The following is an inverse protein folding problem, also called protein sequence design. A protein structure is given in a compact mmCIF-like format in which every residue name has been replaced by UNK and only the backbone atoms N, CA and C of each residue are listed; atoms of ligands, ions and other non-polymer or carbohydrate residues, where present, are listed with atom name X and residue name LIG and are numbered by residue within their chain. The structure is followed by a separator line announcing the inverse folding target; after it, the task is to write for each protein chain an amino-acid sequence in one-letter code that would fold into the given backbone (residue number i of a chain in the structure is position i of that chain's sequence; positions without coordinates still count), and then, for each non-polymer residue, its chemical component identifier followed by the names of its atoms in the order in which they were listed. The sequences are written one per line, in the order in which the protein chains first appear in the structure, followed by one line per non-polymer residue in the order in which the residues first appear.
data_IF_598470362036
#
_entry.id   IF_598470362036
#
_cell.length_a   1.000
_cell.length_b   1.000
_cell.length_c   1.000
_cell.angle_alpha   90.00
_cell.angle_beta   90.00
_cell.angle_gamma   90.00
#
_symmetry.space_group_name_H-M   'P 1'
#
loop_
_entity.id
_entity.type
_entity.pdbx_description
1 polymer ?
#
# COMPACT_ATOMS: atom_id res chain seq x y z
N UNK A 1 -52.37 48.02 0.30
CA UNK A 1 -51.64 46.87 1.70
C UNK A 1 -51.24 45.72 0.60
N UNK A 2 -51.77 45.34 0.12
CA UNK A 2 -51.69 43.93 -0.80
C UNK A 2 -50.55 43.74 -1.82
N UNK A 3 -49.97 45.07 -2.49
CA UNK A 3 -48.78 45.36 -2.95
C UNK A 3 -47.60 45.29 -2.29
N UNK A 4 -47.52 46.04 -1.21
CA UNK A 4 -46.64 45.48 -0.09
C UNK A 4 -46.33 44.58 0.29
N UNK A 5 -47.06 44.15 0.68
CA UNK A 5 -47.02 42.53 1.45
C UNK A 5 -46.54 41.98 0.71
N UNK A 6 -46.04 41.43 -0.99
CA UNK A 6 -46.15 40.72 -1.97
C UNK A 6 -44.65 41.34 -2.37
N UNK A 7 -44.32 42.41 -2.24
CA UNK A 7 -43.01 42.82 -2.26
C UNK A 7 -41.79 42.31 -1.22
N UNK A 8 -42.43 42.46 0.11
CA UNK A 8 -41.65 42.01 1.42
C UNK A 8 -41.57 40.89 1.12
N UNK A 9 -42.73 39.70 0.60
CA UNK A 9 -42.65 38.36 0.80
C UNK A 9 -41.52 37.76 -0.10
N UNK A 10 -41.54 38.62 -1.24
CA UNK A 10 -41.02 37.96 -2.78
C UNK A 10 -39.33 38.40 -2.14
N UNK A 11 -38.82 39.52 -1.33
CA UNK A 11 -37.84 39.98 -0.83
C UNK A 11 -37.07 38.82 -0.01
N UNK A 12 -38.40 38.70 1.20
CA UNK A 12 -38.00 37.34 2.08
C UNK A 12 -37.49 36.16 1.21
N UNK A 13 -38.18 36.03 0.06
CA UNK A 13 -38.07 34.66 -0.47
C UNK A 13 -36.90 34.73 -1.22
N UNK A 14 -36.55 35.61 -2.06
CA UNK A 14 -34.91 35.82 -2.81
C UNK A 14 -33.96 35.80 -1.74
N UNK A 15 -34.04 36.06 -0.32
CA UNK A 15 -33.29 36.12 0.68
C UNK A 15 -32.80 35.19 0.77
N UNK A 16 -34.10 33.95 1.06
CA UNK A 16 -33.75 32.58 1.79
C UNK A 16 -33.20 32.01 0.78
N UNK A 17 -33.72 31.91 -0.44
CA UNK A 17 -33.09 31.00 -1.69
C UNK A 17 -31.20 31.78 -1.96
N UNK A 18 -31.21 33.04 -1.79
CA UNK A 18 -29.79 33.30 -1.65
C UNK A 18 -28.82 32.51 -0.77
N UNK A 19 -29.49 32.86 0.25
CA UNK A 19 -29.12 32.04 1.92
C UNK A 19 -28.16 30.43 1.23
N UNK A 20 -29.37 29.60 0.93
CA UNK A 20 -29.71 28.15 0.49
C UNK A 20 -28.18 28.21 -0.58
N UNK A 21 -28.14 28.81 -1.83
CA UNK A 21 -27.48 28.51 -2.73
C UNK A 21 -26.08 29.29 -2.25
N UNK A 22 -26.03 29.71 -0.88
CA UNK A 22 -24.54 30.31 -0.37
C UNK A 22 -23.74 28.97 0.52
N UNK A 23 -25.06 28.58 1.33
CA UNK A 23 -24.89 27.13 1.89
C UNK A 23 -24.29 25.99 0.72
N UNK A 24 -25.22 26.09 -0.14
CA UNK A 24 -25.37 24.52 -0.86
C UNK A 24 -23.50 24.62 -1.75
N UNK A 25 -23.47 25.96 -2.33
CA UNK A 25 -22.09 26.56 -2.61
C UNK A 25 -20.78 25.63 -1.54
N UNK A 26 -21.23 26.22 -0.48
CA UNK A 26 -20.12 26.30 0.51
C UNK A 26 -19.84 24.56 0.89
N UNK A 27 -20.74 24.12 0.96
CA UNK A 27 -20.66 22.51 1.01
C UNK A 27 -20.46 22.17 0.00
N UNK A 28 -20.61 22.02 -1.43
CA UNK A 28 -19.99 21.86 -2.30
C UNK A 28 -18.35 21.91 -2.70
N UNK A 29 -18.04 23.13 -2.34
CA UNK A 29 -16.70 23.77 -2.15
C UNK A 29 -15.77 22.58 -0.75
N UNK A 30 -15.92 22.47 0.00
CA UNK A 30 -16.08 21.08 1.18
C UNK A 30 -15.48 20.20 0.60
N UNK A 31 -16.92 19.53 -0.16
CA UNK A 31 -16.78 18.42 -0.44
C UNK A 31 -15.81 18.15 -1.95
N UNK A 32 -15.59 19.07 -2.63
CA UNK A 32 -14.79 18.83 -3.72
C UNK A 32 -13.64 18.83 -3.04
N UNK A 33 -12.90 20.18 -1.99
CA UNK A 33 -11.12 19.92 -1.37
C UNK A 33 -11.55 18.30 -0.59
N UNK A 34 -12.43 17.83 -0.24
CA UNK A 34 -12.30 16.19 0.64
C UNK A 34 -12.34 15.38 -0.45
N UNK A 35 -13.06 15.92 -1.72
CA UNK A 35 -12.78 14.45 -2.80
C UNK A 35 -11.29 14.59 -3.45
N UNK A 36 -10.91 16.18 -3.49
CA UNK A 36 -9.76 15.67 -3.98
C UNK A 36 -8.54 15.10 -3.54
N UNK A 37 -8.63 14.97 -2.05
CA UNK A 37 -7.45 14.19 -0.83
C UNK A 37 -8.29 12.86 -0.64
N UNK A 38 -9.67 12.72 -1.28
CA UNK A 38 -10.21 11.23 -1.08
C UNK A 38 -10.46 11.05 -2.34
N UNK A 39 -10.39 11.32 -3.05
CA UNK A 39 -10.75 10.80 -4.65
C UNK A 39 -10.17 8.98 -4.56
N UNK A 40 -10.98 7.77 -4.77
CA UNK A 40 -9.52 6.62 -4.02
C UNK A 40 -9.26 6.74 -5.89
N UNK A 41 -8.34 6.45 -5.68
CA UNK A 41 -7.48 6.17 -7.24
C UNK A 41 -8.18 4.32 -7.18
N UNK A 42 -9.15 3.75 -7.00
CA UNK A 42 -9.83 2.99 -7.07
C UNK A 42 -9.99 2.66 -8.26
N UNK A 43 -9.22 2.89 -9.46
CA UNK A 43 -9.97 2.27 -11.01
C UNK A 43 -8.33 1.95 -11.47
N UNK A 44 -7.31 2.83 -11.21
CA UNK A 44 -5.86 2.42 -11.73
C UNK A 44 -5.23 1.23 -10.53
N UNK A 45 -5.59 0.02 -10.67
CA UNK A 45 -5.47 -0.82 -10.70
C UNK A 45 -4.56 -1.18 -12.15
N UNK A 46 -4.04 0.00 -12.73
CA UNK A 46 -2.57 -0.96 -13.12
C UNK A 46 -1.59 -1.37 -12.86
N UNK A 47 -1.93 -2.94 -13.04
CA UNK A 47 -1.01 -4.03 -12.64
C UNK A 47 0.06 -4.15 -13.28
N UNK A 48 1.06 -3.45 -13.22
CA UNK A 48 2.24 -3.51 -13.80
C UNK A 48 2.85 -4.66 -12.65
N UNK A 49 3.99 -4.84 -13.21
CA UNK A 49 4.62 -5.95 -12.88
C UNK A 49 4.00 -7.51 -12.88
N UNK A 50 4.48 -8.35 -11.65
CA UNK A 50 3.94 -9.82 -11.74
C UNK A 50 2.67 -9.86 -11.55
N UNK A 51 1.87 -10.38 -11.88
CA UNK A 51 0.37 -10.47 -11.36
C UNK A 51 0.20 -11.25 -10.19
N UNK A 52 -0.97 -11.43 -9.81
CA UNK A 52 -1.15 -12.12 -8.61
C UNK A 52 -1.16 -13.61 -8.88
N UNK A 53 -0.33 -14.62 -8.63
CA UNK A 53 -0.62 -16.13 -9.42
C UNK A 53 0.76 -16.19 -9.87
N UNK A 54 1.46 -15.22 -10.25
CA UNK A 54 2.75 -14.99 -11.29
C UNK A 54 4.01 -15.42 -10.16
N UNK A 55 4.97 -16.03 -10.89
CA UNK A 55 6.52 -16.01 -9.72
C UNK A 55 6.48 -14.63 -10.25
N UNK A 56 7.54 -14.03 -9.23
CA UNK A 56 8.21 -12.92 -8.82
C UNK A 56 9.53 -13.36 -9.90
N UNK A 57 9.85 -11.86 -10.01
CA UNK A 57 11.60 -11.95 -10.82
C UNK A 57 12.31 -12.39 -9.54
N UNK A 58 13.27 -12.97 -10.02
CA UNK A 58 14.62 -13.12 -9.28
C UNK A 58 16.10 -12.02 -9.35
N UNK A 59 15.80 -11.93 -8.06
CA UNK A 59 16.96 -9.94 -7.79
C UNK A 59 17.35 -10.59 -6.79
N UNK A 60 18.94 -10.28 -6.85
CA UNK A 60 19.70 -10.47 -5.78
C UNK A 60 20.21 -9.41 -5.32
N UNK A 61 20.02 -8.42 -4.20
CA UNK A 61 20.41 -7.01 -4.00
C UNK A 61 20.97 -6.92 -3.14
N UNK A 62 22.04 -5.31 -2.79
CA UNK A 62 22.77 -5.71 -0.69
C UNK A 62 21.88 -4.91 -0.47
N UNK A 63 21.62 -5.04 0.74
CA UNK A 63 20.56 -4.36 1.83
C UNK A 63 22.11 -3.30 2.26
N UNK A 64 21.43 -1.78 2.45
CA UNK A 64 22.23 -0.85 3.38
C UNK A 64 22.25 -0.92 4.78
N UNK A 65 21.85 -1.77 4.97
CA UNK A 65 21.83 -2.47 6.84
C UNK A 65 23.02 -3.56 7.08
N UNK A 66 23.89 -3.61 5.97
CA UNK A 66 24.21 -4.88 5.97
C UNK A 66 24.14 -6.58 4.75
N UNK A 67 24.11 -7.14 4.13
CA UNK A 67 23.92 -8.91 4.17
C UNK A 67 23.42 -8.46 2.21
N UNK A 68 22.98 -9.59 2.15
CA UNK A 68 22.24 -9.98 0.62
C UNK A 68 20.89 -9.63 0.70
N UNK A 69 19.84 -9.48 -0.05
CA UNK A 69 18.58 -9.85 -0.12
C UNK A 69 18.51 -10.50 -1.65
N UNK A 70 17.82 -11.70 -1.26
CA UNK A 70 17.03 -12.55 -2.60
C UNK A 70 15.84 -12.08 -2.34
N UNK A 71 15.01 -11.66 -3.41
CA UNK A 71 13.88 -11.42 -4.08
C UNK A 71 13.50 -12.48 -4.93
N UNK A 72 12.38 -13.38 -4.98
CA UNK A 72 11.67 -13.96 -6.02
C UNK A 72 11.48 -15.68 -5.18
N UNK A 73 11.47 -16.84 -5.92
CA UNK A 73 11.23 -18.23 -5.81
C UNK A 73 12.54 -19.03 -5.37
N UNK A 74 12.18 -19.92 -4.63
CA UNK A 74 13.57 -20.50 -3.67
C UNK A 74 14.26 -20.19 -2.27
N UNK A 75 12.98 -19.27 -1.37
CA UNK A 75 13.62 -19.07 -0.25
C UNK A 75 12.81 -20.14 0.66
N UNK A 76 11.98 -20.88 0.24
CA UNK A 76 11.37 -21.39 1.40
C UNK A 76 10.37 -20.62 2.32
N UNK A 77 10.18 -19.06 2.34
CA UNK A 77 9.82 -18.31 3.44
C UNK A 77 8.99 -17.16 2.60
N UNK A 78 8.21 -16.61 3.30
CA UNK A 78 7.12 -15.13 2.60
C UNK A 78 7.92 -14.38 1.92
N UNK A 79 7.44 -13.32 1.76
CA UNK A 79 8.47 -12.33 2.09
C UNK A 79 7.21 -11.50 1.36
N UNK A 80 7.46 -10.05 2.57
CA UNK A 80 6.74 -8.66 2.34
C UNK A 80 7.42 -7.99 1.68
N UNK A 81 7.74 -7.07 0.24
CA UNK A 81 8.08 -6.19 0.01
C UNK A 81 7.20 -5.12 -0.09
N UNK A 82 7.55 -3.99 0.63
CA UNK A 82 7.57 -2.70 1.07
C UNK A 82 8.13 -1.49 0.52
N UNK A 83 7.70 -0.91 -0.73
CA UNK A 83 8.02 0.15 -1.25
C UNK A 83 8.18 1.56 -0.81
N UNK A 84 8.46 2.07 -0.18
CA UNK A 84 8.88 3.32 0.30
C UNK A 84 9.56 4.24 -0.06
N UNK A 85 9.26 5.83 0.40
CA UNK A 85 10.28 7.19 -0.12
C UNK A 85 10.65 8.08 1.52
N UNK A 86 11.38 8.16 1.54
CA UNK A 86 12.64 9.15 3.11
C UNK A 86 11.07 10.49 2.90
N UNK A 87 10.78 10.88 2.06
CA UNK A 87 9.84 12.21 1.84
C UNK A 87 8.43 11.67 2.12
N UNK A 88 8.01 10.39 1.83
CA UNK A 88 6.47 9.91 1.78
C UNK A 88 5.63 9.68 3.43
N UNK A 89 5.02 10.74 3.88
CA UNK A 89 4.44 11.30 5.08
C UNK A 89 3.89 9.34 5.65
N UNK A 90 2.84 9.13 4.81
CA UNK A 90 2.01 7.66 5.14
C UNK A 90 3.30 6.98 5.22
N UNK A 91 4.49 6.51 4.59
CA UNK A 91 5.23 5.66 4.46
C UNK A 91 5.96 5.45 6.30
N UNK A 92 6.20 6.76 6.61
CA UNK A 92 6.48 6.89 7.77
C UNK A 92 5.41 6.87 9.29
N UNK A 93 4.45 7.08 8.80
CA UNK A 93 3.22 6.20 9.49
C UNK A 93 3.27 5.02 9.84
N UNK A 94 2.99 4.20 8.79
CA UNK A 94 3.39 2.54 8.75
C UNK A 94 4.73 1.80 9.22
N UNK A 95 5.44 2.84 9.57
CA UNK A 95 6.88 1.70 10.23
C UNK A 95 6.84 1.25 11.16
N UNK A 96 5.74 1.64 12.40
CA UNK A 96 5.89 0.42 13.76
C UNK A 96 4.97 -0.03 13.33
N UNK A 97 4.08 -0.44 12.49
CA UNK A 97 3.34 -1.08 11.93
C UNK A 97 4.35 -2.37 11.72
N UNK A 98 5.30 -2.08 10.64
CA UNK A 98 5.80 -3.19 10.09
C UNK A 98 6.90 -4.05 10.65
N UNK A 99 7.15 -2.91 12.09
CA UNK A 99 8.39 -3.31 13.05
C UNK A 99 7.59 -4.11 14.00
N UNK A 100 6.49 -4.13 14.35
CA UNK A 100 5.16 -5.12 14.89
C UNK A 100 5.10 -6.57 14.10
N UNK A 101 4.89 -6.09 13.07
CA UNK A 101 5.09 -7.55 12.13
C UNK A 101 6.05 -8.36 11.68
N UNK A 102 7.50 -7.85 11.54
CA UNK A 102 8.65 -8.34 11.62
C UNK A 102 8.61 -8.97 12.98
N UNK A 103 8.64 -8.50 14.16
CA UNK A 103 9.00 -9.19 15.57
C UNK A 103 7.90 -10.06 15.69
N UNK A 104 6.36 -10.34 15.05
CA UNK A 104 5.63 -11.40 15.46
C UNK A 104 6.12 -12.62 14.63
N UNK A 105 5.55 -12.01 13.00
CA UNK A 105 5.72 -13.02 11.85
C UNK A 105 7.25 -13.26 11.58
N UNK A 106 8.19 -12.92 12.13
CA UNK A 106 8.91 -12.94 11.43
C UNK A 106 9.94 -13.96 11.42
N UNK A 107 9.29 -15.07 12.09
CA UNK A 107 9.83 -16.66 12.48
C UNK A 107 9.41 -17.36 10.94
N UNK A 108 8.60 -16.79 10.20
CA UNK A 108 7.96 -17.44 8.54
C UNK A 108 7.73 -16.10 7.84
N UNK A 109 8.27 -14.75 7.73
CA UNK A 109 7.54 -13.67 7.33
C UNK A 109 8.88 -13.18 6.90
N UNK A 110 9.69 -12.74 5.75
CA UNK A 110 10.95 -11.91 5.63
C UNK A 110 10.65 -10.32 5.49
N UNK A 111 10.09 -9.26 6.52
CA UNK A 111 10.26 -7.98 5.75
C UNK A 111 11.36 -7.14 5.44
N UNK A 112 10.87 -6.73 4.04
CA UNK A 112 12.10 -6.04 2.99
C UNK A 112 11.71 -4.74 2.90
N UNK A 113 12.33 -4.19 3.32
CA UNK A 113 12.03 -2.32 2.92
C UNK A 113 12.85 -2.27 1.37
N UNK A 114 12.16 -1.48 0.47
CA UNK A 114 12.55 -1.26 -0.98
C UNK A 114 12.06 0.43 -1.47
N UNK A 115 13.53 0.96 -2.00
CA UNK A 115 13.46 1.98 -2.14
C UNK A 115 14.35 2.26 -3.03
N UNK A 116 14.69 4.24 -3.32
CA UNK A 116 15.17 4.26 -4.89
C UNK A 116 15.77 6.08 -4.42
N UNK A 117 16.79 6.38 -4.94
CA UNK A 117 17.03 7.74 -4.62
C UNK A 117 18.72 7.49 -4.10
N UNK A 118 18.85 9.03 -3.43
CA UNK A 118 20.17 9.03 -2.90
C UNK A 118 20.71 8.05 -1.67
N UNK A 119 21.63 7.15 -1.22
CA UNK A 119 22.08 6.67 -0.50
C UNK A 119 21.99 7.11 0.89
N UNK A 120 23.12 8.50 0.78
CA UNK A 120 23.44 8.97 2.29
C UNK A 120 21.91 9.72 2.98
N UNK A 121 20.66 10.38 1.93
CA UNK A 121 19.30 10.37 2.23
C UNK A 121 18.73 8.95 2.79
N UNK A 122 19.09 8.08 2.20
CA UNK A 122 18.49 6.92 3.10
C UNK A 122 19.01 6.49 4.40
N UNK A 123 20.82 6.52 4.40
CA UNK A 123 21.35 5.77 5.92
C UNK A 123 20.56 7.02 7.02
N UNK A 124 20.64 8.76 6.42
CA UNK A 124 20.08 9.25 7.58
C UNK A 124 18.50 9.22 7.84
N UNK A 125 17.93 8.42 6.82
CA UNK A 125 16.85 7.91 7.59
C UNK A 125 16.43 6.75 8.49
N UNK A 126 17.04 5.88 7.87
CA UNK A 126 17.54 4.33 8.90
C UNK A 126 18.00 4.83 10.00
N UNK A 127 18.90 5.68 9.80
CA UNK A 127 19.37 5.97 11.73
C UNK A 127 18.12 6.63 12.43
N UNK A 128 17.54 7.81 11.77
CA UNK A 128 16.47 8.38 12.88
C UNK A 128 14.89 7.67 12.87
N UNK A 129 14.71 6.52 12.17
CA UNK A 129 13.43 5.58 12.28
C UNK A 129 13.81 4.56 12.66
N UNK A 130 15.26 4.19 13.21
CA UNK A 130 16.06 3.09 13.83
C UNK A 130 15.34 2.04 13.05
N UNK A 131 15.58 1.96 11.62
CA UNK A 131 15.47 0.65 10.38
C UNK A 131 16.30 -0.31 10.10
N UNK A 132 17.33 -0.48 11.53
CA UNK A 132 18.38 -0.98 11.47
C UNK A 132 18.19 -2.79 11.35
N UNK A 133 17.55 -3.12 11.85
CA UNK A 133 16.68 -4.74 12.00
C UNK A 133 16.13 -5.20 10.67
N UNK A 134 15.62 -4.17 9.59
CA UNK A 134 15.52 -4.12 8.64
C UNK A 134 16.09 -4.71 7.35
N UNK A 135 15.73 -5.89 6.45
CA UNK A 135 16.63 -5.72 4.84
C UNK A 135 16.30 -4.37 4.20
N UNK A 136 16.91 -3.56 4.06
CA UNK A 136 16.72 -2.38 3.21
C UNK A 136 17.56 -2.07 2.25
N UNK A 137 16.47 -2.46 1.18
CA UNK A 137 16.79 -2.30 -0.43
C UNK A 137 16.79 -0.71 -1.42
N UNK A 138 18.10 -0.76 -1.34
CA UNK A 138 17.99 0.81 -2.63
C UNK A 138 18.36 0.63 -3.98
N UNK A 139 17.33 -0.16 -4.59
CA UNK A 139 16.82 -0.35 -6.32
C UNK A 139 15.97 0.42 -7.35
N UNK A 140 16.84 0.65 -8.11
CA UNK A 140 15.40 1.61 -8.97
C UNK A 140 15.30 0.19 -10.04
N UNK A 141 15.86 -0.50 -10.35
CA UNK A 141 15.58 -1.92 -10.91
C UNK A 141 14.49 -2.52 -10.17
N UNK A 142 14.31 -2.89 -9.29
CA UNK A 142 13.81 -3.31 -7.98
C UNK A 142 11.96 -3.06 -8.42
N UNK A 143 11.90 -1.32 -8.37
CA UNK A 143 10.42 -1.02 -8.56
C UNK A 143 10.34 -1.17 -9.82
N UNK A 144 10.97 -0.85 -10.87
CA UNK A 144 11.04 -1.05 -12.04
C UNK A 144 9.94 -2.53 -12.79
N UNK A 145 10.58 -3.51 -11.72
CA UNK A 145 10.64 -4.48 -12.15
C UNK A 145 8.94 -5.24 -11.59
N UNK A 146 8.61 -4.10 -10.36
CA UNK A 146 7.38 -4.93 -10.17
C UNK A 146 6.47 -3.38 -10.31
N UNK A 147 6.96 -3.01 -11.37
CA UNK A 147 6.20 -1.30 -11.72
C UNK A 147 5.63 -1.02 -11.05
N UNK A 148 6.01 -0.74 -10.07
CA UNK A 148 6.33 1.19 -8.75
C UNK A 148 5.82 2.13 -9.24
N UNK A 149 4.31 2.85 -9.07
CA UNK A 149 3.87 3.74 -9.93
C UNK A 149 3.73 4.94 -8.60
N UNK A 150 3.15 4.51 -7.65
CA UNK A 150 2.70 5.17 -6.12
C UNK A 150 3.13 4.35 -4.81
N UNK A 151 3.16 5.31 -3.40
CA UNK A 151 4.24 5.05 -2.31
C UNK A 151 2.81 5.12 -1.56
N UNK A 152 2.80 4.36 -0.44
CA UNK A 152 3.32 3.32 -0.18
C UNK A 152 2.65 1.75 -0.63
N UNK A 153 3.69 0.85 -1.62
CA UNK A 153 3.03 0.15 -2.15
C UNK A 153 3.37 -1.36 -1.49
N UNK A 154 3.19 -2.91 -1.30
CA UNK A 154 3.08 -3.75 -0.94
C UNK A 154 3.24 -4.64 -1.83
N UNK A 155 4.06 -5.61 -1.78
CA UNK A 155 4.37 -7.04 -2.71
C UNK A 155 4.65 -8.04 -1.81
N UNK A 156 3.19 -9.17 -1.36
CA UNK A 156 3.30 -10.24 -0.74
C UNK A 156 3.79 -11.15 -1.71
N UNK A 157 5.03 -11.77 -1.58
CA UNK A 157 5.36 -13.17 -1.99
C UNK A 157 5.78 -14.05 -1.00
N UNK A 158 4.56 -15.83 -1.39
CA UNK A 158 4.46 -17.03 -0.76
C UNK A 158 6.36 -17.58 -0.75
N UNK A 159 6.56 -18.82 0.17
CA UNK A 159 7.77 -19.41 0.00
C UNK A 159 8.05 -19.88 -0.95
N UNK A 160 7.23 -19.89 -1.78
CA UNK A 160 7.51 -20.82 -3.54
C UNK A 160 8.12 -19.16 -4.68
N UNK A 161 8.04 -17.99 -3.45
CA UNK A 161 7.77 -16.76 -4.45
C UNK A 161 7.12 -16.57 -5.42
N UNK A 162 5.77 -16.85 -5.67
CA UNK A 162 4.34 -16.24 -6.10
C UNK A 162 3.73 -15.47 -5.42
N UNK A 163 3.69 -14.62 -6.13
CA UNK A 163 3.07 -13.38 -5.79
C UNK A 163 1.76 -13.39 -5.33
N UNK A 164 1.51 -13.57 -4.16
CA UNK A 164 -0.40 -14.01 -3.47
C UNK A 164 -1.27 -12.19 -3.34
N UNK A 165 -0.50 -11.42 -2.93
CA UNK A 165 -1.47 -9.57 -2.93
C UNK A 165 -0.35 -8.58 -3.24
N UNK A 166 -0.85 -7.90 -3.75
CA UNK A 166 -0.22 -6.53 -4.33
C UNK A 166 -0.92 -5.39 -4.09
N UNK A 167 -0.57 -4.12 -3.71
CA UNK A 167 -1.58 -3.24 -3.65
C UNK A 167 -0.73 -1.69 -2.79
N UNK A 168 -1.63 -0.65 -2.94
CA UNK A 168 -1.18 0.17 -2.55
C UNK A 168 -1.57 0.14 -0.52
N UNK A 169 -0.80 0.55 -0.12
CA UNK A 169 -1.18 0.68 1.64
C UNK A 169 -0.80 1.92 2.43
N UNK A 170 -2.15 2.37 3.16
CA UNK A 170 -2.68 3.71 3.54
C UNK A 170 -2.48 3.42 5.20
N UNK A 171 -3.02 2.72 5.18
CA UNK A 171 -3.31 2.02 6.57
C UNK A 171 -3.18 0.60 7.29
N UNK A 172 -3.03 0.12 8.87
CA UNK A 172 -2.96 -1.44 8.94
C UNK A 172 -4.06 -2.14 8.44
N UNK A 173 -5.21 -1.80 8.20
CA UNK A 173 -6.21 -2.36 7.77
C UNK A 173 -5.66 -3.03 6.21
N UNK A 174 -5.40 -2.08 5.30
CA UNK A 174 -5.22 -2.62 4.50
C UNK A 174 -3.34 -3.63 4.24
N UNK A 175 -2.09 -3.18 5.27
CA UNK A 175 -1.26 -4.24 5.10
C UNK A 175 -2.08 -5.85 5.63
N UNK A 176 -2.93 -5.87 6.64
CA UNK A 176 -3.47 -7.24 7.34
C UNK A 176 -3.99 -7.82 6.33
N UNK A 177 -5.30 -7.14 5.36
CA UNK A 177 -5.65 -7.60 4.08
C UNK A 177 -4.66 -8.35 3.07
N UNK A 178 -3.34 -8.15 3.13
CA UNK A 178 -2.52 -8.59 2.07
C UNK A 178 -2.02 -9.71 2.79
N UNK A 179 -2.06 -10.40 4.04
CA UNK A 179 -1.92 -11.24 4.95
C UNK A 179 -2.75 -12.25 4.89
N UNK A 180 -3.95 -11.98 4.86
CA UNK A 180 -5.00 -12.39 4.85
C UNK A 180 -5.17 -13.50 3.70
N UNK A 181 -4.70 -12.51 2.29
CA UNK A 181 -4.77 -13.00 1.04
C UNK A 181 -3.50 -14.62 0.90
N UNK A 182 -2.35 -13.62 1.37
CA UNK A 182 -1.18 -14.62 1.53
C UNK A 182 -1.20 -16.33 2.12
N UNK A 183 -2.04 -15.93 3.11
CA UNK A 183 -2.85 -17.87 3.92
C UNK A 183 -3.64 -18.24 3.20
N UNK A 184 -4.86 -17.55 3.14
CA UNK A 184 -5.61 -18.09 2.05
C UNK A 184 -5.00 -18.65 0.59
N UNK A 185 -4.20 -18.00 0.11
CA UNK A 185 -3.11 -18.79 -0.90
C UNK A 185 -2.47 -20.22 -0.25
N UNK A 186 -1.39 -19.83 0.54
CA UNK A 186 -0.82 -20.81 1.17
C UNK A 186 -1.95 -21.96 1.68
N UNK A 187 -3.30 -21.94 1.78
CA UNK A 187 -4.17 -22.94 2.77
C UNK A 187 -4.44 -23.48 1.20
N UNK A 188 -4.92 -22.84 0.19
CA UNK A 188 -5.24 -23.48 -1.40
C UNK A 188 -4.24 -24.16 -2.05
N UNK A 189 -2.72 -23.89 -2.17
CA UNK A 189 -1.56 -24.72 -2.25
C UNK A 189 -1.57 -26.24 -1.72
N UNK A 190 -1.30 -26.00 -0.36
CA UNK A 190 -1.28 -26.74 0.64
C UNK A 190 -2.44 -27.95 0.70
N UNK A 191 -3.67 -27.43 0.62
CA UNK A 191 -4.80 -28.33 -0.15
C UNK A 191 -4.31 -29.26 -1.68
N UNK A 192 -3.56 -28.71 -2.17
CA UNK A 192 -3.45 -29.61 -3.81
C UNK A 192 -2.43 -30.42 -3.48
N UNK A 193 -1.52 -30.01 -2.84
CA UNK A 193 0.09 -30.98 -2.68
C UNK A 193 -0.26 -31.95 -1.89
N UNK A 194 -1.88 -31.90 -1.06
CA UNK A 194 -2.16 -33.07 -0.29
C UNK A 194 -3.11 -34.13 -1.12
N UNK A 195 -4.03 -33.50 -2.28
CA UNK A 195 -4.67 -34.09 -3.12
C UNK A 195 -3.71 -34.36 -4.19
N UNK A 196 -2.80 -34.13 -4.34
CA UNK A 196 -1.67 -34.77 -5.74
C UNK A 196 -1.36 -36.14 -4.88
N UNK A 197 -0.77 -35.65 -3.46
CA UNK A 197 0.05 -36.96 -2.88
C UNK A 197 -1.30 -38.09 -2.50
N UNK A 198 -2.32 -37.84 -2.62
CA UNK A 198 -3.32 -38.71 -2.06
C UNK A 198 -3.86 -39.86 -3.75
N UNK A 199 -3.52 -38.94 -4.55
CA UNK A 199 -3.52 -39.28 -5.80
C UNK A 199 -2.43 -40.47 -6.74
N UNK A 200 -1.59 -40.47 -5.89
CA UNK A 200 -0.53 -41.35 -6.47
C UNK A 200 -0.44 -42.23 -5.11
N UNK A 201 -1.15 -42.65 -4.47
CA UNK A 201 -1.75 -43.88 -3.35
C UNK A 201 -3.08 -44.96 -4.08
#
# INVERSE_FOLDING_TARGET
MAQSTILVLLGALWLCFLVLAAVVWAMLRQIGVLYERVAPVGALMDSGGPKVGEASPTMRLPSLNGGGVVVGPGRGRAQLLFFLSTSCPVCKQLLPVLDSVRKDEGHWLDVVLASDGEEATHQAFISRRRLGDFAYVLSTELGMAYRVQRLPFGVVLDGDGVVRAKGLINNREQLESLFHALEAGAASVQQLAKQRALAFV
#
